data_IF_570816300736
#
_entry.id   IF_570816300736
#
_cell.length_a   1.000
_cell.length_b   1.000
_cell.length_c   1.000
_cell.angle_alpha   90.00
_cell.angle_beta   90.00
_cell.angle_gamma   90.00
#
_symmetry.space_group_name_H-M   'P 1'
#
loop_
_entity.id
_entity.type
_entity.pdbx_description
1 polymer ?
#
# COMPACT_ATOMS: atom_id res chain seq x y z
N UNK A 1 32.49 7.47 -14.44
CA UNK A 1 32.37 6.44 -13.55
C UNK A 1 30.95 6.38 -12.72
N UNK A 2 30.76 7.72 -12.47
CA UNK A 2 29.34 7.63 -11.64
C UNK A 2 27.85 7.66 -12.82
N UNK A 3 28.29 7.96 -13.97
CA UNK A 3 26.52 7.88 -15.22
C UNK A 3 26.91 6.42 -15.39
N UNK A 4 28.16 5.65 -15.44
CA UNK A 4 27.99 4.48 -15.75
C UNK A 4 27.37 3.13 -14.82
N UNK A 5 27.58 4.08 -13.75
CA UNK A 5 26.96 2.87 -12.89
C UNK A 5 25.17 3.37 -12.27
N UNK A 6 25.25 5.07 -12.47
CA UNK A 6 23.99 5.20 -12.74
C UNK A 6 22.68 4.22 -13.70
N UNK A 7 23.21 4.00 -14.76
CA UNK A 7 23.16 3.08 -16.12
C UNK A 7 22.49 1.83 -15.74
N UNK A 8 23.97 1.56 -15.36
CA UNK A 8 23.28 0.20 -14.63
C UNK A 8 22.33 -0.53 -13.72
N UNK A 9 22.54 0.76 -12.44
CA UNK A 9 21.34 0.93 -11.87
C UNK A 9 19.97 1.11 -12.28
N UNK A 10 20.03 1.38 -13.33
CA UNK A 10 18.58 1.90 -14.12
C UNK A 10 18.11 0.82 -14.85
N UNK A 11 19.08 -0.17 -15.26
CA UNK A 11 19.08 -1.67 -15.97
C UNK A 11 18.70 -2.79 -15.33
N UNK A 12 19.22 -2.29 -13.93
CA UNK A 12 18.83 -3.41 -13.07
C UNK A 12 17.47 -3.33 -12.52
N UNK A 13 16.92 -1.85 -12.22
CA UNK A 13 15.04 -1.38 -11.86
C UNK A 13 14.73 -1.68 -12.80
N UNK A 14 14.54 -1.94 -14.01
CA UNK A 14 13.71 -2.26 -15.28
C UNK A 14 13.73 -3.58 -14.88
N UNK A 15 14.53 -4.79 -15.09
CA UNK A 15 14.69 -5.78 -15.27
C UNK A 15 13.76 -6.60 -13.71
N UNK A 16 14.04 -5.33 -13.00
CA UNK A 16 13.30 -5.90 -11.27
C UNK A 16 11.81 -5.89 -11.56
N UNK A 17 11.66 -4.54 -12.20
CA UNK A 17 10.15 -3.93 -12.51
C UNK A 17 9.61 -5.11 -13.64
N UNK A 18 9.65 -5.51 -14.54
CA UNK A 18 9.50 -6.67 -14.99
C UNK A 18 8.90 -7.96 -15.03
N UNK A 19 10.09 -8.07 -14.03
CA UNK A 19 10.20 -9.56 -13.03
C UNK A 19 8.76 -9.52 -12.25
N UNK A 20 8.39 -8.44 -11.44
CA UNK A 20 7.57 -8.14 -10.48
C UNK A 20 6.21 -8.35 -11.29
N UNK A 21 5.71 -7.30 -12.53
CA UNK A 21 5.02 -7.19 -13.57
C UNK A 21 4.48 -8.97 -14.00
N UNK A 22 5.49 -10.21 -14.24
CA UNK A 22 5.22 -11.19 -14.32
C UNK A 22 4.82 -11.93 -12.76
N UNK A 23 5.49 -11.75 -11.73
CA UNK A 23 5.90 -12.45 -10.91
C UNK A 23 4.51 -11.94 -9.41
N UNK A 24 3.67 -10.78 -9.88
CA UNK A 24 2.84 -10.35 -9.10
C UNK A 24 2.03 -11.26 -8.90
N UNK A 25 0.92 -12.08 -9.71
CA UNK A 25 0.25 -12.94 -9.71
C UNK A 25 0.60 -14.03 -8.43
N UNK A 26 1.74 -14.50 -8.93
CA UNK A 26 2.55 -16.02 -7.29
C UNK A 26 2.53 -15.32 -6.56
N UNK A 27 3.34 -14.24 -6.58
CA UNK A 27 3.86 -13.17 -5.01
C UNK A 27 2.52 -13.07 -4.50
N UNK A 28 1.08 -12.86 -4.84
CA UNK A 28 0.01 -12.94 -4.23
C UNK A 28 -0.46 -13.60 -3.48
N UNK A 29 -0.38 -15.24 -4.45
CA UNK A 29 -0.86 -15.84 -3.79
C UNK A 29 -0.10 -16.80 -2.61
N UNK A 30 1.46 -16.52 -2.33
CA UNK A 30 2.43 -17.04 -1.58
C UNK A 30 2.23 -16.00 -0.28
N UNK A 31 1.68 -14.67 -0.21
CA UNK A 31 1.41 -13.60 0.41
C UNK A 31 -0.21 -14.27 1.10
N UNK A 32 -1.04 -14.41 0.35
CA UNK A 32 -2.34 -14.45 1.07
C UNK A 32 -2.07 -16.91 1.96
N UNK A 33 -1.15 -17.65 1.23
CA UNK A 33 -0.91 -18.69 1.71
C UNK A 33 -0.12 -18.31 3.54
N UNK A 34 0.86 -17.69 3.27
CA UNK A 34 1.45 -16.81 4.46
C UNK A 34 0.87 -16.04 5.87
N UNK A 35 -0.25 -15.15 5.15
CA UNK A 35 -1.15 -14.76 5.89
C UNK A 35 -2.40 -15.81 6.38
N UNK A 36 -2.81 -16.16 5.33
CA UNK A 36 -3.94 -17.77 6.00
C UNK A 36 -2.72 -18.46 6.90
N UNK A 37 -1.66 -18.82 6.98
CA UNK A 37 -0.82 -19.53 7.79
C UNK A 37 -0.33 -19.09 9.07
N UNK A 38 0.01 -17.65 8.83
CA UNK A 38 0.03 -16.85 10.43
C UNK A 38 -1.43 -17.03 11.12
N UNK A 39 -2.20 -16.70 10.61
CA UNK A 39 -3.60 -16.35 11.08
C UNK A 39 -3.68 -17.90 11.70
N UNK A 40 -3.59 -19.17 11.22
CA UNK A 40 -4.11 -20.72 11.54
C UNK A 40 -2.97 -20.70 12.94
N UNK A 41 -1.25 -20.47 12.82
CA UNK A 41 -0.61 -20.39 13.55
C UNK A 41 -0.89 -19.72 15.20
N UNK A 42 -1.20 -18.58 14.69
CA UNK A 42 -1.67 -17.62 16.06
C UNK A 42 -3.01 -17.66 16.96
N UNK A 43 -4.17 -18.72 16.14
CA UNK A 43 -4.89 -18.42 16.73
C UNK A 43 -5.93 -19.96 16.63
N UNK A 44 -4.77 -20.77 16.65
CA UNK A 44 -5.19 -22.51 16.70
C UNK A 44 -6.24 -22.59 17.55
N UNK A 45 -6.10 -22.27 19.19
CA UNK A 45 -6.99 -22.44 19.95
C UNK A 45 -8.39 -21.60 20.14
N UNK A 46 -8.07 -20.56 19.51
CA UNK A 46 -9.39 -19.59 19.78
C UNK A 46 -10.38 -19.98 18.42
N UNK A 47 -9.91 -20.32 16.99
CA UNK A 47 -10.65 -21.15 15.94
C UNK A 47 -11.83 -21.28 16.43
N UNK A 48 -11.63 -22.71 16.71
CA UNK A 48 -13.08 -23.49 17.22
C UNK A 48 -14.28 -22.66 18.22
N UNK A 49 -13.57 -21.64 18.66
CA UNK A 49 -14.05 -20.95 20.09
C UNK A 49 -14.88 -19.22 19.19
N UNK A 50 -14.39 -19.10 17.84
CA UNK A 50 -14.41 -17.78 16.76
C UNK A 50 -15.79 -17.89 16.74
N UNK A 51 -16.18 -16.42 16.56
CA UNK A 51 -17.49 -16.47 15.84
C UNK A 51 -17.64 -16.37 14.64
N UNK A 52 -18.42 -16.57 13.50
CA UNK A 52 -18.53 -16.71 12.18
C UNK A 52 -18.26 -15.42 11.66
N UNK A 53 -18.26 -13.96 12.59
CA UNK A 53 -18.68 -12.72 11.86
C UNK A 53 -17.27 -12.98 12.18
N UNK A 54 -16.90 -13.04 13.22
CA UNK A 54 -15.02 -13.00 13.32
C UNK A 54 -14.22 -12.97 12.37
N UNK A 55 -14.76 -14.70 12.17
CA UNK A 55 -14.26 -15.18 10.98
C UNK A 55 -14.24 -14.53 9.57
N UNK A 56 -15.25 -13.98 9.32
CA UNK A 56 -15.54 -13.10 7.82
C UNK A 56 -14.78 -12.22 7.80
N UNK A 57 -14.30 -11.35 8.86
CA UNK A 57 -13.68 -9.92 8.72
C UNK A 57 -12.15 -10.85 8.68
N UNK A 58 -11.88 -11.60 9.40
CA UNK A 58 -10.46 -12.01 9.17
C UNK A 58 -10.15 -12.50 7.80
N UNK A 59 -11.27 -13.62 6.99
CA UNK A 59 -11.45 -13.80 5.88
C UNK A 59 -10.98 -12.58 4.61
N UNK A 60 -11.83 -11.58 5.11
CA UNK A 60 -12.34 -10.60 4.59
C UNK A 60 -10.75 -9.36 4.59
N UNK A 61 -10.05 -9.40 5.44
CA UNK A 61 -8.76 -8.49 5.83
C UNK A 61 -7.80 -8.86 5.04
N UNK A 62 -7.60 -10.65 4.95
CA UNK A 62 -6.56 -10.93 4.33
C UNK A 62 -6.95 -10.99 2.78
N UNK A 63 -8.02 -10.93 2.19
CA UNK A 63 -8.47 -11.91 1.24
C UNK A 63 -8.52 -10.11 0.08
N UNK A 64 -9.18 -8.98 0.88
CA UNK A 64 -9.37 -8.10 0.08
C UNK A 64 -8.24 -7.22 -0.68
N UNK A 65 -7.06 -6.93 0.08
CA UNK A 65 -6.35 -6.54 -0.80
C UNK A 65 -5.12 -7.28 -1.88
N UNK A 66 -5.45 -8.90 -2.07
CA UNK A 66 -5.22 -9.56 -3.24
C UNK A 66 -6.36 -9.35 -4.13
N UNK A 67 -7.15 -9.77 -3.92
CA UNK A 67 -8.64 -9.94 -4.78
C UNK A 67 -8.63 -7.89 -5.35
N UNK A 68 -8.40 -6.93 -4.59
CA UNK A 68 -8.32 -5.96 -5.17
C UNK A 68 -6.99 -5.50 -5.91
N UNK A 69 -6.02 -6.30 -6.23
CA UNK A 69 -4.30 -6.41 -6.60
C UNK A 69 -5.18 -7.16 -8.33
N UNK A 70 -5.49 -8.20 -8.26
CA UNK A 70 -5.72 -8.91 -8.92
C UNK A 70 -6.91 -8.36 -9.82
N UNK A 71 -7.67 -7.87 -9.55
CA UNK A 71 -8.54 -7.37 -10.37
C UNK A 71 -8.30 -5.92 -10.95
N UNK A 72 -7.04 -4.99 -10.18
CA UNK A 72 -6.68 -3.85 -11.00
C UNK A 72 -5.69 -4.22 -11.81
N UNK A 73 -4.90 -5.20 -11.73
CA UNK A 73 -3.84 -5.69 -12.88
C UNK A 73 -4.91 -6.17 -14.20
N UNK A 74 -6.11 -7.01 -13.83
CA UNK A 74 -6.68 -7.42 -14.95
C UNK A 74 -7.53 -6.43 -15.73
N UNK A 75 -7.84 -5.47 -15.12
CA UNK A 75 -8.97 -4.59 -15.87
C UNK A 75 -7.80 -3.14 -16.24
N UNK A 76 -6.60 -3.22 -16.20
CA UNK A 76 -5.89 -1.85 -16.37
C UNK A 76 -4.59 -2.56 -17.46
N UNK A 77 -4.78 -2.52 -18.48
CA UNK A 77 -3.63 -2.61 -19.49
C UNK A 77 -2.78 -1.97 -19.77
N UNK A 78 -1.52 -2.27 -19.46
CA UNK A 78 -0.17 -1.23 -19.75
C UNK A 78 0.05 -0.70 -21.22
N UNK A 79 -0.79 -0.84 -21.98
CA UNK A 79 -0.49 -0.99 -23.48
C UNK A 79 -1.13 0.32 -24.04
N UNK A 80 -2.43 0.59 -23.16
CA UNK A 80 -3.56 1.24 -23.83
C UNK A 80 -3.00 2.62 -23.47
N UNK A 81 -3.17 3.79 -24.54
CA UNK A 81 -2.72 5.23 -23.85
C UNK A 81 -3.96 5.93 -23.05
N UNK A 82 -3.76 6.26 -21.97
CA UNK A 82 -4.29 6.95 -20.80
C UNK A 82 -4.56 8.29 -21.07
N UNK A 83 -5.95 9.14 -21.15
CA UNK A 83 -5.74 10.70 -21.08
C UNK A 83 -5.50 11.18 -19.58
N UNK A 84 -4.36 12.59 -20.19
CA UNK A 84 -3.99 13.00 -19.00
C UNK A 84 -5.13 13.78 -17.80
N UNK A 85 -5.59 13.47 -16.90
CA UNK A 85 -6.43 13.96 -15.75
C UNK A 85 -6.33 15.88 -15.75
N UNK A 86 -7.50 16.51 -15.84
CA UNK A 86 -7.52 17.49 -16.14
C UNK A 86 -6.92 18.30 -14.68
N UNK A 87 -6.82 18.35 -13.70
CA UNK A 87 -6.41 18.75 -12.71
C UNK A 87 -4.82 18.52 -12.14
N UNK A 88 -3.67 19.73 -12.36
CA UNK A 88 -2.88 18.98 -12.56
C UNK A 88 -2.05 19.17 -10.92
N UNK A 89 -2.08 18.24 -9.95
CA UNK A 89 -1.22 19.02 -8.65
C UNK A 89 0.34 19.45 -8.32
N UNK A 90 0.77 19.45 -9.18
CA UNK A 90 2.14 19.43 -9.30
C UNK A 90 2.62 20.48 -10.48
N UNK A 91 3.04 21.61 -10.10
CA UNK A 91 3.74 22.54 -11.52
C UNK A 91 4.87 23.17 -11.07
N UNK A 92 5.64 22.45 -9.86
CA UNK A 92 7.11 22.80 -9.09
C UNK A 92 7.61 22.36 -10.48
N UNK A 93 8.73 23.44 -11.13
CA UNK A 93 9.89 23.36 -12.29
C UNK A 93 9.25 23.35 -13.39
N UNK A 94 10.00 23.92 -14.16
CA UNK A 94 10.05 24.23 -15.74
C UNK A 94 9.96 22.72 -16.63
N UNK A 95 8.79 22.28 -16.82
CA UNK A 95 7.92 21.19 -17.54
C UNK A 95 7.06 21.41 -18.84
N UNK A 96 7.47 21.01 -20.34
CA UNK A 96 6.95 20.93 -21.50
C UNK A 96 6.00 19.87 -21.31
N UNK A 97 4.99 19.52 -21.73
CA UNK A 97 4.64 18.31 -22.51
C UNK A 97 4.84 17.54 -23.46
N UNK A 98 4.57 16.30 -23.58
CA UNK A 98 4.83 15.40 -24.71
C UNK A 98 4.10 14.43 -25.06
N UNK A 99 4.14 13.98 -26.15
CA UNK A 99 2.83 12.72 -26.35
C UNK A 99 3.52 11.42 -25.81
N UNK A 100 2.30 10.69 -25.62
CA UNK A 100 2.69 9.43 -25.17
C UNK A 100 4.11 8.42 -25.74
N UNK A 101 3.57 8.26 -27.08
CA UNK A 101 5.09 7.45 -27.67
C UNK A 101 6.03 8.14 -27.51
N UNK A 102 6.58 9.28 -27.82
CA UNK A 102 7.43 9.92 -27.69
C UNK A 102 8.05 10.12 -25.85
N UNK A 103 7.02 9.65 -25.35
CA UNK A 103 7.40 8.95 -23.59
C UNK A 103 8.27 7.83 -23.50
N UNK A 104 7.50 6.98 -24.22
CA UNK A 104 8.01 5.64 -24.73
C UNK A 104 8.88 5.21 -25.35
N UNK A 105 9.56 6.22 -25.94
CA UNK A 105 11.46 5.76 -26.68
C UNK A 105 12.09 6.68 -25.67
N UNK A 106 11.85 7.06 -24.44
CA UNK A 106 12.82 7.47 -23.73
C UNK A 106 13.11 6.06 -22.82
N UNK A 107 14.21 6.21 -22.57
CA UNK A 107 15.03 5.01 -21.65
C UNK A 107 14.53 4.95 -20.29
N UNK A 108 13.70 6.22 -19.51
CA UNK A 108 13.42 7.16 -18.56
C UNK A 108 12.13 6.26 -18.39
N UNK A 109 11.37 6.03 -19.35
CA UNK A 109 9.90 5.52 -18.60
C UNK A 109 9.79 4.40 -18.59
N UNK A 110 9.01 4.43 -17.51
CA UNK A 110 8.24 3.28 -16.50
C UNK A 110 8.99 3.19 -15.33
N UNK A 111 8.43 1.84 -14.41
CA UNK A 111 8.66 1.81 -13.04
C UNK A 111 10.05 0.93 -12.79
N UNK A 112 11.27 1.87 -13.78
CA UNK A 112 12.30 1.59 -13.04
C UNK A 112 12.86 2.10 -11.88
N UNK A 113 14.76 2.19 -11.59
CA UNK A 113 15.30 2.40 -11.07
C UNK A 113 14.22 3.18 -9.42
N UNK A 114 14.67 4.28 -9.12
CA UNK A 114 14.02 4.24 -7.44
C UNK A 114 12.84 4.01 -7.67
N UNK A 115 11.67 4.04 -8.64
CA UNK A 115 10.38 3.33 -8.35
C UNK A 115 10.05 2.42 -7.86
N UNK A 116 10.91 1.20 -8.49
CA UNK A 116 11.56 0.09 -8.14
C UNK A 116 11.12 -0.36 -6.37
N UNK A 117 11.94 0.47 -6.17
CA UNK A 117 11.96 0.13 -4.27
C UNK A 117 11.10 0.61 -3.76
N UNK A 118 9.97 2.04 -4.35
CA UNK A 118 8.79 2.44 -3.95
C UNK A 118 8.07 1.08 -4.28
N UNK A 119 7.53 0.47 -5.76
CA UNK A 119 7.04 -0.73 -5.76
C UNK A 119 7.19 -1.70 -4.61
N UNK A 120 8.35 -1.75 -4.26
CA UNK A 120 8.62 -2.61 -3.19
C UNK A 120 8.53 -2.03 -2.01
N UNK A 121 8.29 -1.32 -1.68
CA UNK A 121 8.01 -0.60 -0.71
C UNK A 121 6.60 -0.36 -0.17
N UNK A 122 5.52 -0.22 -1.64
CA UNK A 122 4.23 -0.65 -1.32
C UNK A 122 3.82 -1.99 -1.20
N UNK A 123 4.08 -3.15 -1.89
CA UNK A 123 3.91 -4.38 -1.34
C UNK A 123 4.70 -4.77 0.08
N UNK A 124 6.00 -4.72 0.68
CA UNK A 124 5.71 -4.56 2.01
C UNK A 124 5.05 -4.13 3.15
N UNK A 125 4.98 -2.81 2.74
CA UNK A 125 3.62 -1.97 3.24
C UNK A 125 2.29 -3.31 3.89
N UNK A 126 1.90 -3.55 2.54
CA UNK A 126 0.36 -4.52 3.02
C UNK A 126 1.32 -5.63 3.77
N UNK A 127 2.77 -6.19 3.64
CA UNK A 127 2.59 -7.22 4.38
C UNK A 127 3.08 -6.95 6.23
N UNK A 128 3.77 -6.07 6.34
CA UNK A 128 4.33 -5.54 7.71
C UNK A 128 2.98 -5.13 8.08
N UNK A 129 1.58 -4.84 7.67
CA UNK A 129 1.04 -4.21 8.43
C UNK A 129 -0.06 -5.53 8.78
N UNK A 130 -0.32 -6.52 7.68
CA UNK A 130 -0.89 -7.93 8.52
C UNK A 130 -0.14 -8.11 9.38
N UNK A 131 1.41 -8.80 9.23
CA UNK A 131 1.91 -9.42 10.61
C UNK A 131 1.43 -8.52 11.65
N UNK A 132 2.01 -7.32 11.59
CA UNK A 132 1.48 -6.32 12.60
C UNK A 132 -0.21 -6.57 13.59
N UNK A 133 -0.56 -6.56 12.44
CA UNK A 133 -2.13 -7.24 12.80
C UNK A 133 -2.37 -8.74 14.12
N UNK A 134 -2.19 -8.96 13.09
CA UNK A 134 -1.95 -10.49 13.66
C UNK A 134 -1.14 -10.74 15.43
N UNK A 135 0.03 -9.98 15.24
CA UNK A 135 0.84 -9.87 16.77
C UNK A 135 -0.17 -9.23 17.38
N UNK A 136 -0.47 -8.09 16.96
CA UNK A 136 -1.63 -7.19 18.28
C UNK A 136 -2.75 -7.68 18.47
N UNK A 137 -3.48 -8.23 17.39
CA UNK A 137 -5.47 -8.81 17.48
C UNK A 137 -5.37 -9.95 17.76
N UNK A 138 -5.72 -10.26 19.08
CA UNK A 138 -6.27 -11.99 19.57
C UNK A 138 -7.71 -12.37 18.63
N UNK A 139 -7.59 -13.29 18.00
CA UNK A 139 -9.31 -13.62 17.58
C UNK A 139 -10.04 -13.51 18.81
N UNK A 140 -11.35 -12.60 18.59
CA UNK A 140 -12.28 -12.80 19.76
C UNK A 140 -13.12 -14.11 20.08
N UNK A 141 -12.99 -14.61 21.30
CA UNK A 141 -13.88 -15.86 21.17
C UNK A 141 -15.46 -15.65 21.75
N UNK A 142 -16.58 -16.06 21.42
CA UNK A 142 -18.14 -15.88 21.98
C UNK A 142 -18.10 -15.31 23.52
N UNK A 143 -17.46 -15.60 24.54
CA UNK A 143 -16.65 -14.99 25.85
C UNK A 143 -15.92 -13.75 25.87
N UNK A 144 -15.94 -13.14 24.55
CA UNK A 144 -14.34 -12.05 24.42
C UNK A 144 -15.46 -10.52 25.17
N UNK A 145 -14.59 -9.76 26.00
CA UNK A 145 -15.28 -8.12 26.77
C UNK A 145 -15.67 -7.59 25.10
N UNK A 146 -16.41 -6.73 24.98
CA UNK A 146 -17.57 -6.10 24.06
C UNK A 146 -16.24 -5.18 23.34
N UNK A 147 -15.43 -4.71 24.15
CA UNK A 147 -14.21 -3.38 23.84
C UNK A 147 -13.31 -4.40 22.96
N UNK A 148 -13.13 -5.79 23.18
CA UNK A 148 -11.83 -6.37 22.28
C UNK A 148 -12.43 -6.76 20.93
N UNK A 149 -13.91 -6.97 20.66
CA UNK A 149 -14.32 -6.88 19.91
C UNK A 149 -14.53 -5.46 18.41
N UNK A 150 -14.61 -4.17 19.39
CA UNK A 150 -14.21 -3.12 19.03
C UNK A 150 -13.40 -2.86 18.46
N UNK A 151 -12.39 -3.20 19.05
CA UNK A 151 -10.86 -2.87 18.76
C UNK A 151 -10.35 -4.32 17.80
N UNK A 152 -11.37 -5.39 17.49
CA UNK A 152 -10.26 -6.41 16.40
C UNK A 152 -11.40 -5.89 15.03
N UNK A 153 -12.23 -5.20 15.32
CA UNK A 153 -13.46 -4.65 13.88
C UNK A 153 -12.93 -3.30 13.17
N UNK A 154 -12.31 -2.60 14.30
CA UNK A 154 -11.66 -0.76 13.94
C UNK A 154 -10.13 -1.83 13.25
N UNK A 155 -9.26 -2.61 13.84
CA UNK A 155 -8.34 -2.96 13.20
C UNK A 155 -8.12 -3.78 12.15
N UNK A 156 -9.32 -5.04 11.79
CA UNK A 156 -9.52 -5.38 11.03
C UNK A 156 -9.92 -4.31 9.19
N UNK A 157 -10.85 -3.53 10.06
CA UNK A 157 -10.86 -2.52 9.05
C UNK A 157 -10.08 -1.32 8.44
N UNK A 158 -9.21 -1.27 9.37
CA UNK A 158 -7.90 -0.62 8.99
C UNK A 158 -6.69 -1.67 7.77
N UNK A 159 -6.61 -2.95 8.00
CA UNK A 159 -5.54 -3.45 7.86
C UNK A 159 -6.87 -4.09 5.98
N UNK A 160 -7.86 -3.75 6.32
CA UNK A 160 -8.71 -4.12 4.71
C UNK A 160 -8.66 -3.18 4.00
N UNK A 161 -9.25 -1.98 4.68
CA UNK A 161 -8.65 -0.86 3.49
C UNK A 161 -7.85 -0.32 3.10
N UNK A 162 -6.59 0.22 4.01
CA UNK A 162 -5.10 0.63 3.76
C UNK A 162 -4.31 -0.76 2.88
N UNK A 163 -4.46 -1.89 2.99
CA UNK A 163 -3.53 -2.40 2.36
C UNK A 163 -4.41 -2.70 1.25
N UNK A 164 -5.89 -2.48 1.08
CA UNK A 164 -6.54 -2.61 -0.54
C UNK A 164 -5.85 -1.01 -0.92
N UNK A 165 -6.17 -0.08 -0.70
CA UNK A 165 -5.46 1.37 -0.92
C UNK A 165 -4.07 1.31 -1.56
N UNK A 166 -3.33 0.62 -0.73
CA UNK A 166 -1.83 0.24 -1.25
C UNK A 166 -1.49 -0.84 -2.27
N UNK A 167 -2.40 -1.35 -2.32
CA UNK A 167 -2.83 -2.81 -3.55
C UNK A 167 -3.21 -2.16 -5.24
N UNK A 168 -3.86 -1.01 -4.31
CA UNK A 168 -4.38 0.21 -5.92
C UNK A 168 -3.29 1.03 -6.37
N UNK A 169 -2.77 1.49 -5.33
CA UNK A 169 -1.61 2.32 -5.42
C UNK A 169 -0.54 1.46 -6.18
N UNK A 170 -0.04 0.27 -6.35
CA UNK A 170 0.88 -0.67 -6.43
C UNK A 170 0.67 -0.90 -8.27
N UNK A 171 -0.69 -1.61 -8.25
CA UNK A 171 -1.06 -1.49 -9.76
C UNK A 171 -1.36 -0.40 -10.80
N UNK A 172 -1.52 0.66 -10.26
CA UNK A 172 -1.05 1.67 -11.21
C UNK A 172 0.04 2.39 -10.97
N UNK A 173 0.56 1.99 -10.27
CA UNK A 173 2.17 2.16 -10.48
C UNK A 173 2.73 1.32 -11.02
N UNK A 174 2.57 0.41 -11.19
CA UNK A 174 3.23 -0.83 -12.08
C UNK A 174 2.47 -1.02 -13.30
N UNK A 175 1.41 -0.80 -13.72
CA UNK A 175 1.02 -0.67 -14.80
C UNK A 175 0.53 1.27 -15.55
N UNK A 176 1.70 1.97 -14.96
CA UNK A 176 2.13 3.31 -15.33
C UNK A 176 0.60 4.19 -15.51
N UNK A 177 0.14 3.90 -15.05
CA UNK A 177 -1.41 4.75 -14.99
C UNK A 177 -1.33 6.01 -14.00
N UNK A 178 -2.02 7.41 -14.66
CA UNK A 178 -0.98 8.32 -14.30
C UNK A 178 -2.12 8.75 -12.95
N UNK A 179 -3.03 8.28 -12.76
CA UNK A 179 -3.55 8.50 -11.33
C UNK A 179 -2.79 8.24 -10.00
N UNK A 180 -1.79 7.42 -10.64
CA UNK A 180 -0.59 6.58 -9.25
C UNK A 180 -0.30 7.35 -7.78
N UNK A 181 0.53 8.74 -8.23
CA UNK A 181 0.51 9.46 -7.17
C UNK A 181 -0.15 10.09 -6.44
N UNK A 182 -1.70 10.68 -7.20
CA UNK A 182 -2.68 10.82 -6.54
C UNK A 182 -3.37 9.87 -5.74
N UNK A 183 -3.47 8.91 -6.13
CA UNK A 183 -3.86 7.66 -5.00
C UNK A 183 -3.02 7.11 -4.02
N UNK A 184 -1.76 7.17 -4.16
CA UNK A 184 -0.59 7.22 -3.08
C UNK A 184 -0.54 8.08 -2.18
N UNK A 185 -1.05 9.63 -2.49
CA UNK A 185 -1.02 10.53 -1.81
C UNK A 185 -2.50 10.47 -0.50
N UNK A 186 -3.32 9.99 -1.60
CA UNK A 186 -4.77 9.55 -0.97
C UNK A 186 -4.66 8.38 0.03
N UNK A 187 -4.09 7.49 -0.30
CA UNK A 187 -3.73 6.86 0.64
C UNK A 187 -2.74 7.13 1.89
N UNK A 188 -2.10 7.70 1.88
CA UNK A 188 -1.24 8.22 3.08
C UNK A 188 -1.82 9.61 3.33
N UNK A 189 -2.80 10.21 3.28
CA UNK A 189 -4.02 10.92 3.78
C UNK A 189 -4.77 9.91 4.92
N UNK A 190 -5.36 9.09 3.97
CA UNK A 190 -6.42 8.13 4.47
C UNK A 190 -6.09 7.78 5.54
N UNK A 191 -4.75 6.68 5.74
CA UNK A 191 -3.97 6.34 6.51
C UNK A 191 -3.47 7.11 8.10
N UNK A 192 -3.17 7.93 8.05
CA UNK A 192 -3.03 8.91 8.84
C UNK A 192 -4.41 9.28 9.65
N UNK A 193 -5.51 9.86 9.10
CA UNK A 193 -6.96 9.97 9.16
C UNK A 193 -7.69 8.72 10.32
N UNK A 194 -7.02 7.17 9.33
CA UNK A 194 -7.87 6.21 10.39
C UNK A 194 -7.00 6.27 11.64
N UNK A 195 -5.74 6.65 11.69
CA UNK A 195 -5.17 6.22 13.27
C UNK A 195 -5.47 7.50 13.78
N UNK A 196 -5.85 8.57 13.39
CA UNK A 196 -6.88 9.71 14.43
C UNK A 196 -7.98 9.57 15.24
N UNK A 197 -8.76 8.60 13.74
CA UNK A 197 -10.19 8.09 14.37
C UNK A 197 -10.21 7.10 15.40
N UNK A 198 -9.32 5.82 15.18
CA UNK A 198 -8.96 4.96 15.57
C UNK A 198 -8.64 5.18 17.13
N UNK A 199 -7.32 6.29 17.67
CA UNK A 199 -7.16 6.50 18.70
C UNK A 199 -8.41 7.26 19.24
N UNK A 200 -8.88 8.23 18.81
CA UNK A 200 -10.11 8.90 19.60
C UNK A 200 -11.50 7.53 19.71
N UNK A 201 -11.50 6.62 18.99
CA UNK A 201 -12.80 5.51 19.21
C UNK A 201 -12.44 4.77 19.82
N UNK A 202 -11.07 4.53 20.44
CA UNK A 202 -10.71 4.09 21.64
C UNK A 202 -10.75 3.90 22.68
N UNK A 203 -10.74 6.08 23.05
CA UNK A 203 -11.38 6.70 24.16
C UNK A 203 -12.43 6.55 24.91
N UNK A 204 -13.59 6.20 23.96
CA UNK A 204 -14.75 6.11 23.52
C UNK A 204 -15.77 4.85 24.07
N UNK A 205 -14.87 3.91 24.04
CA UNK A 205 -14.59 2.33 24.13
C UNK A 205 -14.88 2.18 26.10
N UNK A 206 -16.22 2.20 26.39
CA UNK A 206 -15.94 1.84 27.90
C UNK A 206 -15.37 0.43 28.20
N UNK A 207 -14.58 0.51 29.09
CA UNK A 207 -14.31 -1.10 29.74
C UNK A 207 -12.66 -1.58 29.41
N UNK A 208 -11.80 -0.57 28.15
CA UNK A 208 -10.97 -0.89 27.99
C UNK A 208 -9.55 -0.70 28.96
N UNK A 209 -9.12 -1.95 29.42
CA UNK A 209 -7.95 -1.78 30.55
C UNK A 209 -7.01 -0.48 29.94
N UNK A 210 -6.76 -0.03 30.76
CA UNK A 210 -5.30 1.35 30.83
C UNK A 210 -3.93 0.71 30.33
N UNK A 211 -3.53 -0.56 30.40
CA UNK A 211 -2.76 -1.22 29.74
C UNK A 211 -2.72 -1.64 28.30
N UNK A 212 -4.14 -1.69 27.78
CA UNK A 212 -4.40 -2.14 26.56
C UNK A 212 -4.24 -0.71 25.94
N UNK A 213 -5.24 0.58 26.26
CA UNK A 213 -4.70 1.91 25.59
C UNK A 213 -3.72 2.04 25.42
N UNK A 214 -2.73 2.20 26.37
CA UNK A 214 -1.17 2.74 26.66
C UNK A 214 -0.63 1.94 25.45
N UNK A 215 -0.70 0.46 25.24
CA UNK A 215 -0.41 -0.53 24.00
C UNK A 215 -0.81 0.19 22.82
N UNK A 216 -1.65 -0.14 22.38
CA UNK A 216 -2.73 0.46 21.49
C UNK A 216 -2.16 2.14 20.92
N UNK A 217 -2.32 3.28 20.96
CA UNK A 217 -1.87 4.37 21.37
C UNK A 217 -0.36 3.85 21.05
N UNK A 218 0.78 3.78 21.48
CA UNK A 218 2.11 3.59 20.93
C UNK A 218 2.09 2.69 19.51
N UNK A 219 1.67 1.72 19.45
CA UNK A 219 0.97 1.14 17.73
C UNK A 219 0.44 1.98 16.82
N UNK A 220 -0.51 3.03 17.21
CA UNK A 220 -1.17 4.26 16.13
C UNK A 220 -0.33 5.04 16.21
N UNK A 221 0.44 5.52 16.97
CA UNK A 221 2.00 6.43 16.58
C UNK A 221 3.23 5.91 16.26
N UNK A 222 3.26 5.05 16.51
CA UNK A 222 4.21 4.13 15.26
C UNK A 222 3.92 4.31 13.83
N UNK A 223 2.68 3.87 13.62
CA UNK A 223 1.96 3.81 12.33
C UNK A 223 1.75 4.90 11.64
N UNK A 224 1.21 6.23 12.34
CA UNK A 224 1.60 7.76 12.30
C UNK A 224 3.31 8.18 11.89
N UNK A 225 4.17 7.67 12.61
CA UNK A 225 5.88 8.49 12.35
C UNK A 225 6.23 6.87 10.83
N UNK A 226 6.06 5.97 10.65
CA UNK A 226 5.87 5.31 9.27
C UNK A 226 5.16 5.83 8.15
N UNK A 227 4.46 6.08 8.11
CA UNK A 227 3.64 7.42 7.20
C UNK A 227 4.26 8.35 6.95
N UNK A 228 4.56 8.97 7.83
CA UNK A 228 5.47 9.95 7.98
C UNK A 228 6.82 10.15 7.49
N UNK A 229 7.55 9.16 7.85
CA UNK A 229 8.79 8.88 7.03
C UNK A 229 8.60 8.90 5.64
N UNK A 230 7.39 7.76 5.31
CA UNK A 230 6.99 7.32 3.78
C UNK A 230 6.92 8.08 3.21
N UNK A 231 6.25 9.66 3.79
CA UNK A 231 5.70 10.92 2.97
C UNK A 231 6.85 11.39 2.63
N UNK A 232 7.81 11.65 3.84
CA UNK A 232 8.80 12.32 3.60
C UNK A 232 10.13 12.37 2.79
N UNK A 233 9.93 10.69 2.59
CA UNK A 233 11.30 9.67 1.54
C UNK A 233 10.18 10.22 0.16
N UNK A 234 9.07 9.81 0.14
CA UNK A 234 8.70 9.65 -1.53
C UNK A 234 7.88 10.75 -2.04
N UNK A 235 7.36 11.51 -1.28
CA UNK A 235 6.51 12.80 -1.73
C UNK A 235 7.72 13.69 -2.61
N UNK A 236 8.57 14.22 -2.19
CA UNK A 236 9.88 14.69 -2.73
C UNK A 236 10.25 14.06 -4.16
N UNK A 237 10.70 12.71 -3.93
CA UNK A 237 10.69 12.22 -5.00
C UNK A 237 9.36 11.99 -6.33
N UNK A 238 8.17 11.93 -6.08
CA UNK A 238 7.32 12.17 -6.30
C UNK A 238 6.70 13.32 -7.89
N UNK A 239 7.29 14.45 -6.76
CA UNK A 239 7.10 15.52 -7.51
C UNK A 239 8.16 16.07 -8.02
N UNK A 240 9.45 15.92 -7.83
CA UNK A 240 10.39 16.02 -8.74
C UNK A 240 10.98 15.50 -9.29
N UNK A 241 10.78 14.46 -9.00
CA UNK A 241 11.53 12.78 -10.11
C UNK A 241 10.97 13.05 -12.25
N UNK A 242 12.56 13.06 -12.33
CA UNK A 242 12.09 13.00 -14.07
C UNK A 242 11.26 11.78 -14.76
N UNK A 243 11.69 11.18 -14.11
CA UNK A 243 11.24 9.66 -14.49
C UNK A 243 9.86 9.67 -14.04
N UNK A 244 9.13 10.01 -13.05
CA UNK A 244 7.49 9.80 -12.47
C UNK A 244 7.06 11.42 -13.53
N UNK A 245 7.70 12.09 -13.72
CA UNK A 245 7.21 12.89 -14.70
C UNK A 245 6.83 12.54 -15.79
N UNK A 246 7.75 11.91 -16.26
CA UNK A 246 7.61 11.64 -17.72
C UNK A 246 6.98 10.34 -17.91
N UNK A 247 6.92 9.62 -17.31
CA UNK A 247 6.05 8.10 -17.04
C UNK A 247 4.56 8.43 -16.13
N UNK A 248 4.01 9.53 -15.83
CA UNK A 248 2.79 9.06 -15.20
C UNK A 248 1.97 10.80 -15.47
N UNK A 249 3.02 11.51 -15.66
CA UNK A 249 2.69 12.99 -16.37
C UNK A 249 2.70 12.95 -17.77
N UNK A 250 3.53 12.52 -18.21
CA UNK A 250 3.76 12.74 -20.14
C UNK A 250 4.78 14.15 -20.34
N UNK A 251 5.45 14.28 -19.22
CA UNK A 251 6.39 15.55 -19.26
C UNK A 251 7.93 15.56 -19.49
N UNK A 252 8.48 16.35 -20.21
CA UNK A 252 10.05 16.46 -19.60
C UNK A 252 10.13 17.48 -19.41
N UNK A 253 11.62 18.10 -19.01
CA UNK A 253 12.29 19.26 -18.52
C UNK A 253 12.49 20.28 -19.48
N UNK A 254 11.63 21.59 -19.75
CA UNK A 254 11.81 22.37 -20.79
C UNK A 254 13.60 22.99 -21.06
#
# INVERSE_FOLDING_TARGET
>A
MFHSLIAAWERRGSRYALRLEVGVPLLSLIWLAVAIWLCAARNWATLAQSSLVSLAWIILAISAPVIVLRWMLNHFNSDVPVSQPRFRLARAGRWRSVDYFSCRQSAEFGPGGFMAMLLIGLLLNVAIRTIEFFAAMPLPTASAPKWLYALFMLMSLDLMILSSCYAVAFALALRRFPLFPRVLAGAWMLDMLAQIVMSRTMHLVAGVPASVQMQFDALLHGNLQKVAISVAIWLPYLLLSRRVNLTYRQRIRA
#
